data_IF_072625428228
#
_entry.id   IF_072625428228
#
_cell.length_a   1.000
_cell.length_b   1.000
_cell.length_c   1.000
_cell.angle_alpha   90.00
_cell.angle_beta   90.00
_cell.angle_gamma   90.00
#
_symmetry.space_group_name_H-M   'P 1'
#
loop_
_entity.id
_entity.type
_entity.pdbx_description
1 polymer ?
#
# COMPACT_ATOMS: atom_id res chain seq x y z
N UNK A 1 26.31 9.35 -5.72
CA UNK A 1 27.10 7.83 -6.35
C UNK A 1 27.83 7.06 -5.15
N UNK A 2 28.26 7.82 -3.88
CA UNK A 2 29.10 7.15 -2.78
C UNK A 2 28.02 5.98 -1.99
N UNK A 3 26.44 6.26 -2.08
CA UNK A 3 25.47 5.16 -1.52
C UNK A 3 25.93 3.69 -1.67
N UNK A 4 25.67 3.23 -3.36
CA UNK A 4 25.46 2.06 -3.74
C UNK A 4 26.97 1.08 -3.21
N UNK A 5 28.04 2.05 -3.58
CA UNK A 5 28.91 1.22 -3.06
C UNK A 5 29.36 0.84 -1.40
N UNK A 6 28.76 1.36 -0.35
CA UNK A 6 28.83 0.86 1.11
C UNK A 6 28.12 -0.25 1.60
N UNK A 7 26.90 -0.93 0.79
CA UNK A 7 25.93 -1.52 1.24
C UNK A 7 26.33 -2.90 0.44
N UNK A 8 27.02 -3.00 -0.31
CA UNK A 8 27.44 -4.24 -1.44
C UNK A 8 28.67 -5.06 -0.41
N UNK A 9 29.37 -4.55 -0.07
CA UNK A 9 30.44 -4.95 0.60
C UNK A 9 30.18 -5.74 2.21
N UNK A 10 29.03 -5.64 2.94
CA UNK A 10 28.50 -5.65 4.34
C UNK A 10 27.94 -7.15 3.70
N UNK A 11 27.28 -7.53 2.55
CA UNK A 11 26.35 -8.60 1.99
C UNK A 11 27.36 -10.06 1.99
N UNK A 12 26.65 -10.94 2.64
CA UNK A 12 27.17 -12.16 2.96
C UNK A 12 27.09 -12.77 1.45
N UNK A 13 28.21 -13.55 1.65
CA UNK A 13 27.84 -14.46 -0.24
C UNK A 13 26.26 -14.93 -0.37
N UNK A 14 25.95 -15.69 0.33
CA UNK A 14 24.56 -16.33 0.53
C UNK A 14 23.25 -15.10 0.38
N UNK A 15 23.89 -13.96 0.34
CA UNK A 15 22.51 -12.62 0.18
C UNK A 15 22.81 -12.46 -1.02
N UNK A 16 24.28 -12.32 -1.63
CA UNK A 16 24.77 -11.80 -2.82
C UNK A 16 24.18 -12.71 -3.88
N UNK A 17 24.17 -14.09 -3.57
CA UNK A 17 23.51 -15.19 -4.36
C UNK A 17 21.57 -15.02 -4.57
N UNK A 18 21.01 -15.02 -3.67
CA UNK A 18 19.73 -14.47 -3.26
C UNK A 18 19.50 -13.71 -4.23
N UNK A 19 19.87 -12.21 -4.21
CA UNK A 19 19.64 -11.06 -4.72
C UNK A 19 20.08 -11.26 -6.61
N UNK A 20 20.86 -12.17 -6.98
CA UNK A 20 21.63 -12.12 -8.13
C UNK A 20 20.50 -13.23 -8.46
N UNK A 21 20.01 -14.64 -8.44
CA UNK A 21 19.09 -15.57 -8.18
C UNK A 21 17.74 -15.13 -8.57
N UNK A 22 17.03 -13.82 -7.94
CA UNK A 22 15.92 -13.31 -8.12
C UNK A 22 16.13 -12.34 -9.10
N UNK A 23 17.25 -11.75 -9.52
CA UNK A 23 17.32 -11.04 -11.04
C UNK A 23 17.85 -12.34 -12.28
N UNK A 24 17.50 -13.37 -12.05
CA UNK A 24 17.86 -14.45 -13.27
C UNK A 24 19.39 -14.36 -13.69
N UNK A 25 20.48 -13.88 -12.49
CA UNK A 25 21.32 -13.41 -12.97
C UNK A 25 22.42 -14.55 -12.60
N UNK A 26 23.55 -14.71 -12.97
CA UNK A 26 24.96 -16.12 -12.69
C UNK A 26 25.30 -16.05 -11.08
N UNK A 27 25.24 -16.74 -10.95
CA UNK A 27 25.59 -17.28 -8.97
C UNK A 27 26.73 -17.81 -8.70
N UNK A 28 27.88 -17.75 -9.97
CA UNK A 28 28.88 -18.53 -9.48
C UNK A 28 30.21 -17.74 -9.61
N UNK A 29 31.01 -18.44 -8.91
CA UNK A 29 32.49 -17.24 -8.59
C UNK A 29 33.36 -16.86 -7.23
N UNK A 30 33.78 -15.81 -7.51
CA UNK A 30 34.20 -15.03 -6.12
C UNK A 30 33.14 -14.01 -5.54
N UNK A 31 33.46 -13.79 -4.18
CA UNK A 31 32.19 -13.31 -3.59
C UNK A 31 32.63 -11.72 -4.46
N UNK A 32 33.72 -10.79 -5.16
CA UNK A 32 33.91 -9.89 -5.66
C UNK A 32 32.71 -9.84 -6.92
N UNK A 33 33.42 -11.15 -7.51
CA UNK A 33 32.48 -11.52 -9.30
C UNK A 33 31.35 -11.41 -8.93
N UNK A 34 30.56 -11.83 -7.65
CA UNK A 34 28.92 -11.52 -7.37
C UNK A 34 28.80 -10.16 -7.03
N UNK A 35 29.61 -9.69 -6.57
CA UNK A 35 29.48 -7.97 -5.87
C UNK A 35 29.20 -6.95 -7.29
N UNK A 36 30.51 -7.49 -8.13
CA UNK A 36 30.62 -6.86 -9.15
C UNK A 36 28.85 -6.85 -10.29
N UNK A 37 28.81 -8.36 -10.88
CA UNK A 37 27.33 -8.55 -11.26
C UNK A 37 25.79 -8.11 -10.54
N UNK A 38 26.02 -8.06 -9.47
CA UNK A 38 25.06 -7.49 -8.52
C UNK A 38 25.00 -5.77 -8.86
N UNK A 39 26.19 -5.47 -8.65
CA UNK A 39 26.37 -3.60 -9.21
C UNK A 39 25.80 -3.59 -10.68
N UNK A 40 26.07 -4.59 -11.66
CA UNK A 40 25.97 -4.00 -13.19
C UNK A 40 24.52 -4.23 -13.02
N UNK A 41 23.82 -5.23 -12.60
CA UNK A 41 22.23 -5.81 -13.03
C UNK A 41 21.54 -4.48 -11.82
N UNK A 42 21.89 -4.05 -10.73
CA UNK A 42 20.94 -2.39 -10.24
C UNK A 42 21.15 -1.79 -11.14
N UNK A 43 22.38 -1.34 -11.99
CA UNK A 43 22.88 -0.21 -12.40
C UNK A 43 22.18 -0.31 -14.26
N UNK A 44 21.75 -1.18 -14.45
CA UNK A 44 20.86 -1.48 -15.76
C UNK A 44 19.15 -1.59 -15.64
N UNK A 45 19.18 -1.55 -14.02
CA UNK A 45 17.08 -1.66 -13.80
C UNK A 45 16.69 -0.28 -14.13
N UNK A 46 15.77 -0.50 -15.59
CA UNK A 46 15.08 0.89 -15.73
C UNK A 46 14.17 1.82 -14.62
N UNK A 47 14.23 2.49 -14.34
CA UNK A 47 13.40 3.48 -13.42
C UNK A 47 12.11 3.94 -14.32
N UNK A 48 11.35 3.93 -13.07
CA UNK A 48 9.72 4.00 -13.04
C UNK A 48 9.43 5.61 -13.12
N UNK A 49 8.92 6.40 -13.97
CA UNK A 49 8.79 7.49 -14.10
C UNK A 49 7.19 7.38 -13.22
N UNK A 50 6.88 8.42 -12.88
CA UNK A 50 5.54 8.51 -12.45
C UNK A 50 4.86 9.94 -12.52
N UNK A 51 4.26 10.26 -13.23
CA UNK A 51 4.03 11.39 -14.51
C UNK A 51 3.31 12.36 -13.20
N UNK A 52 3.21 13.47 -13.94
CA UNK A 52 2.88 14.66 -13.13
C UNK A 52 1.87 14.45 -12.26
N UNK A 53 1.19 14.93 -11.09
CA UNK A 53 -0.06 15.26 -10.61
C UNK A 53 -0.72 14.56 -10.25
N UNK A 54 -0.09 13.13 -10.53
CA UNK A 54 -0.54 11.78 -10.38
C UNK A 54 -0.47 10.46 -9.54
N UNK A 55 -1.35 9.83 -9.34
CA UNK A 55 -0.98 8.71 -8.52
C UNK A 55 -0.88 7.46 -9.10
N UNK A 56 -0.26 6.50 -8.29
CA UNK A 56 0.09 5.19 -8.74
C UNK A 56 0.34 4.37 -8.22
N UNK A 57 -0.28 3.07 -8.01
CA UNK A 57 0.20 1.89 -7.32
C UNK A 57 1.39 1.16 -8.03
N UNK A 58 2.38 0.91 -7.20
CA UNK A 58 3.69 0.09 -7.48
C UNK A 58 3.76 -1.17 -6.59
N UNK A 59 4.09 -2.24 -7.55
CA UNK A 59 4.71 -3.73 -6.49
C UNK A 59 5.69 -3.16 -5.78
N UNK A 60 5.67 -3.90 -4.54
CA UNK A 60 7.05 -3.63 -3.67
C UNK A 60 7.45 -5.09 -2.88
N UNK A 61 8.77 -5.22 -3.12
CA UNK A 61 8.91 -6.37 -2.20
C UNK A 61 9.28 -5.87 -0.79
N UNK A 62 8.78 -7.36 0.43
CA UNK A 62 9.28 -7.03 1.63
C UNK A 62 10.91 -7.69 1.70
N UNK A 63 11.09 -6.98 2.24
CA UNK A 63 13.04 -7.36 2.53
C UNK A 63 13.02 -8.20 3.92
N UNK A 64 13.31 -9.09 4.01
CA UNK A 64 13.69 -9.67 5.63
C UNK A 64 12.66 -10.95 5.33
N UNK A 65 12.22 -11.69 6.60
CA UNK A 65 11.47 -12.64 6.66
C UNK A 65 10.04 -12.17 6.84
N UNK A 66 9.41 -11.74 6.35
CA UNK A 66 8.12 -11.23 6.29
C UNK A 66 7.17 -12.69 6.75
N UNK A 67 6.66 -12.36 8.00
CA UNK A 67 5.96 -13.25 8.43
C UNK A 67 4.46 -13.39 7.77
N UNK A 68 4.43 -14.30 6.39
CA UNK A 68 3.24 -14.53 5.26
C UNK A 68 1.69 -14.78 6.18
N UNK A 69 0.80 -13.54 5.75
CA UNK A 69 -0.42 -13.77 6.23
C UNK A 69 -0.92 -12.68 7.58
N UNK A 70 0.12 -12.00 7.75
CA UNK A 70 -0.09 -11.10 8.86
C UNK A 70 -0.48 -10.11 8.24
N UNK A 71 -1.10 -9.29 8.95
CA UNK A 71 -1.24 -7.69 8.94
C UNK A 71 -0.17 -6.93 9.73
N UNK A 72 0.48 -6.02 8.95
CA UNK A 72 1.92 -4.95 9.56
C UNK A 72 1.33 -3.64 9.03
N UNK A 73 1.98 -3.01 9.77
CA UNK A 73 1.99 -1.20 9.67
C UNK A 73 2.82 -0.82 8.56
N UNK A 74 2.81 -0.40 7.09
CA UNK A 74 3.36 0.30 6.45
C UNK A 74 3.98 1.45 6.82
N UNK A 75 4.90 2.16 7.58
CA UNK A 75 5.22 3.84 7.44
C UNK A 75 5.92 4.14 6.44
N UNK A 76 5.83 5.23 5.55
CA UNK A 76 6.75 5.99 4.67
C UNK A 76 7.87 6.14 5.18
N UNK A 77 8.99 6.48 4.48
CA UNK A 77 10.38 7.38 4.98
C UNK A 77 10.13 8.25 5.02
N UNK A 78 10.44 9.17 5.84
CA UNK A 78 9.73 10.64 6.13
C UNK A 78 11.01 11.49 5.26
N UNK A 79 12.12 11.21 4.62
CA UNK A 79 12.72 12.49 3.89
C UNK A 79 13.05 12.34 2.78
N UNK A 80 12.16 13.14 2.05
CA UNK A 80 12.15 13.75 0.71
C UNK A 80 13.16 13.46 0.25
N UNK A 81 14.48 13.55 0.68
CA UNK A 81 15.98 13.19 -0.03
C UNK A 81 16.05 11.76 -0.44
N UNK A 82 15.49 10.56 -0.28
CA UNK A 82 15.52 9.13 -0.29
C UNK A 82 14.26 8.67 -1.42
N UNK A 83 13.26 8.86 -1.47
CA UNK A 83 12.47 8.42 -2.17
C UNK A 83 12.28 8.86 -3.61
N UNK A 84 12.45 10.33 -3.78
CA UNK A 84 12.19 11.49 -4.26
C UNK A 84 11.83 12.71 -4.15
N UNK A 85 12.13 13.77 -4.15
CA UNK A 85 11.69 15.55 -3.64
C UNK A 85 10.26 15.45 -4.34
N UNK A 86 8.54 15.91 -3.64
CA UNK A 86 7.75 15.90 -3.85
C UNK A 86 6.99 14.64 -4.15
N UNK A 87 7.80 13.14 -3.57
CA UNK A 87 7.06 12.26 -3.89
C UNK A 87 6.10 11.96 -2.84
N UNK A 88 5.05 11.27 -2.23
CA UNK A 88 4.29 11.19 -1.24
C UNK A 88 4.00 9.70 -1.23
N UNK A 89 4.45 9.11 -0.36
CA UNK A 89 4.20 7.68 -0.12
C UNK A 89 3.30 7.12 0.94
N UNK A 90 2.21 6.77 -0.10
CA UNK A 90 0.71 6.29 1.35
C UNK A 90 1.01 5.77 2.46
N UNK A 91 1.23 5.39 3.51
CA UNK A 91 0.66 4.76 4.62
C UNK A 91 -0.17 3.78 4.57
N UNK A 92 -0.32 2.72 4.99
CA UNK A 92 -0.63 1.35 5.03
C UNK A 92 -1.25 0.07 5.95
N UNK A 93 -2.23 -0.08 5.89
CA UNK A 93 -1.95 -1.59 6.67
C UNK A 93 -1.91 -2.73 5.58
N UNK A 94 -0.51 -3.62 5.85
CA UNK A 94 -0.24 -4.27 4.59
C UNK A 94 -0.69 -6.01 4.93
N UNK A 95 -1.09 -6.43 4.02
CA UNK A 95 -1.12 -8.25 4.52
C UNK A 95 -0.03 -9.01 3.72
N UNK A 96 0.67 -9.29 4.99
CA UNK A 96 2.35 -9.44 4.29
C UNK A 96 2.11 -10.70 2.93
N UNK A 97 2.89 -10.58 2.09
CA UNK A 97 3.26 -11.09 1.26
C UNK A 97 4.61 -11.02 0.52
N UNK A 98 5.48 -11.69 -0.20
CA UNK A 98 6.29 -11.49 -0.99
C UNK A 98 6.73 -10.17 -1.87
N UNK A 99 5.52 -10.00 -2.10
CA UNK A 99 5.28 -8.47 -2.78
C UNK A 99 3.86 -7.59 -2.51
N UNK A 100 3.50 -6.52 -1.81
CA UNK A 100 2.84 -6.08 -1.53
C UNK A 100 2.46 -4.60 -2.85
N UNK A 101 1.56 -4.19 -2.67
CA UNK A 101 0.90 -2.86 -3.36
C UNK A 101 1.74 -1.87 -2.63
N UNK A 102 2.07 -0.87 -3.07
CA UNK A 102 2.84 0.36 -2.73
C UNK A 102 2.15 1.80 -3.45
N UNK A 103 0.95 2.49 -2.47
CA UNK A 103 0.35 3.65 -3.10
C UNK A 103 1.41 4.76 -2.97
N UNK A 104 1.62 5.62 -4.25
CA UNK A 104 2.47 6.68 -4.34
C UNK A 104 1.54 7.74 -5.28
N UNK A 105 2.21 9.12 -4.80
CA UNK A 105 1.63 10.31 -5.65
C UNK A 105 2.76 10.94 -6.15
N UNK A 106 3.02 11.87 -7.55
CA UNK A 106 3.84 12.89 -7.54
C UNK A 106 3.23 13.90 -6.91
N UNK A 107 3.60 14.72 -6.26
CA UNK A 107 3.32 16.27 -6.41
C UNK A 107 3.66 17.50 -6.95
N UNK A 108 4.63 16.98 -7.97
CA UNK A 108 5.34 17.78 -8.51
C UNK A 108 4.44 18.14 -10.32
N UNK A 109 4.75 19.24 -10.87
CA UNK A 109 4.61 19.78 -11.72
C UNK A 109 5.33 19.18 -13.35
N UNK A 110 5.96 18.49 -13.03
CA UNK A 110 6.79 17.14 -13.99
C UNK A 110 6.77 15.99 -13.41
N UNK A 111 6.71 14.86 -14.48
CA UNK A 111 7.57 13.51 -13.94
C UNK A 111 8.68 13.28 -12.97
N UNK A 112 8.58 12.88 -12.46
CA UNK A 112 9.54 11.99 -11.34
C UNK A 112 10.02 10.53 -11.66
N UNK A 113 11.27 10.14 -11.78
CA UNK A 113 11.98 8.95 -11.83
C UNK A 113 12.34 8.57 -10.89
N UNK A 114 11.35 7.33 -10.26
CA UNK A 114 11.78 6.16 -8.93
C UNK A 114 12.50 5.54 -9.20
N UNK A 115 13.73 5.47 -8.78
CA UNK A 115 15.02 4.36 -9.08
C UNK A 115 14.49 2.97 -8.24
N UNK A 116 14.72 1.85 -9.43
CA UNK A 116 14.30 0.24 -8.90
C UNK A 116 15.49 0.53 -7.69
N UNK A 117 14.61 -0.45 -6.61
CA UNK A 117 15.39 -0.67 -5.11
C UNK A 117 15.56 0.67 -4.52
N UNK A 118 14.78 1.19 -4.18
CA UNK A 118 15.21 2.17 -2.93
C UNK A 118 13.63 1.56 -2.34
N UNK A 119 14.17 2.17 -1.24
CA UNK A 119 13.76 1.91 -0.03
C UNK A 119 12.50 2.89 0.44
N UNK A 120 11.00 2.18 0.05
CA UNK A 120 10.10 3.17 0.32
C UNK A 120 9.65 3.49 1.71
N UNK A 121 9.98 2.43 2.60
CA UNK A 121 9.05 2.59 4.01
C UNK A 121 9.86 1.44 5.04
N UNK A 122 9.18 1.14 5.96
CA UNK A 122 9.34 0.28 7.09
C UNK A 122 8.20 0.11 7.48
N UNK A 123 8.30 -1.61 7.47
CA UNK A 123 6.74 -2.11 8.09
C UNK A 123 7.12 -2.90 9.51
N UNK A 124 6.43 -2.41 10.10
CA UNK A 124 6.19 -2.86 11.53
C UNK A 124 4.86 -3.50 11.97
N UNK A 125 5.07 -4.97 12.85
CA UNK A 125 4.17 -5.54 12.94
C UNK A 125 2.87 -4.96 13.98
N UNK A 126 1.77 -4.89 13.99
CA UNK A 126 0.42 -4.10 14.67
C UNK A 126 -0.28 -5.37 15.40
N UNK A 127 -0.45 -5.20 16.81
CA UNK A 127 -0.87 -6.25 17.76
C UNK A 127 -2.43 -6.31 17.92
N UNK A 128 -3.18 -5.11 17.07
CA UNK A 128 -4.54 -5.31 17.00
C UNK A 128 -5.09 -4.50 16.04
N UNK A 129 -6.12 -4.67 14.98
CA UNK A 129 -7.20 -3.99 14.02
C UNK A 129 -8.45 -4.08 14.92
N UNK A 130 -8.30 -2.95 15.29
CA UNK A 130 -9.80 -2.40 15.22
C UNK A 130 -10.85 -2.32 14.55
N UNK A 131 -11.38 -3.37 13.79
CA UNK A 131 -12.53 -2.98 12.74
C UNK A 131 -13.70 -2.62 13.39
N UNK A 132 -13.78 -1.13 13.51
CA UNK A 132 -15.00 -0.43 13.92
C UNK A 132 -16.05 -1.32 12.76
N UNK A 133 -17.21 -2.23 13.12
CA UNK A 133 -18.62 -2.46 12.64
C UNK A 133 -19.33 -1.55 13.27
N UNK A 134 -19.23 -0.37 12.32
CA UNK A 134 -20.83 0.51 13.01
C UNK A 134 -21.63 -0.36 12.67
N UNK A 135 -22.08 -0.62 14.16
CA UNK A 135 -23.70 -2.00 14.44
C UNK A 135 -24.42 -0.57 13.68
N UNK A 136 -25.14 -1.66 12.85
CA UNK A 136 -26.23 -0.91 11.86
C UNK A 136 -27.29 -0.84 12.68
N UNK A 137 -27.45 0.15 13.67
CA UNK A 137 -28.85 0.09 13.99
C UNK A 137 -29.67 0.56 13.20
N UNK A 138 -30.69 0.25 13.25
CA UNK A 138 -31.72 0.10 12.08
C UNK A 138 -32.49 1.24 12.69
N UNK A 139 -32.21 2.28 12.41
CA UNK A 139 -32.64 3.77 12.90
C UNK A 139 -33.28 4.02 11.41
N UNK A 140 -34.52 4.18 11.16
CA UNK A 140 -35.23 4.94 9.68
C UNK A 140 -33.64 5.54 9.14
N UNK A 141 -33.24 4.94 8.26
CA UNK A 141 -32.16 6.50 7.43
C UNK A 141 -32.74 7.40 6.48
N UNK A 142 -32.50 7.91 7.00
CA UNK A 142 -33.35 9.82 6.68
C UNK A 142 -32.83 10.15 5.33
N UNK A 143 -33.30 10.42 4.07
CA UNK A 143 -32.70 10.57 3.67
C UNK A 143 -32.73 12.25 3.76
N UNK A 144 -31.49 12.84 3.69
CA UNK A 144 -31.39 14.27 3.62
C UNK A 144 -30.47 15.11 2.73
N UNK A 145 -30.41 16.50 2.58
CA UNK A 145 -29.34 17.08 1.54
C UNK A 145 -29.57 16.96 -0.06
N UNK A 146 -28.09 17.17 -0.19
CA UNK A 146 -28.42 16.45 -1.69
C UNK A 146 -28.79 15.16 -2.47
N UNK A 147 -29.00 14.23 -1.75
CA UNK A 147 -29.44 12.95 -2.06
C UNK A 147 -31.21 13.14 -2.08
N UNK A 148 -31.89 13.86 -1.60
CA UNK A 148 -33.36 14.02 -1.42
C UNK A 148 -33.48 14.70 -2.86
N UNK A 149 -32.53 16.18 -3.33
CA UNK A 149 -32.53 16.58 -4.39
C UNK A 149 -32.42 15.49 -5.95
N UNK A 150 -31.77 14.67 -5.95
CA UNK A 150 -31.07 13.99 -6.85
C UNK A 150 -32.32 12.81 -6.75
N UNK A 151 -32.93 12.39 -5.61
CA UNK A 151 -34.30 11.47 -5.83
C UNK A 151 -35.29 12.60 -6.32
N UNK A 152 -35.50 13.48 -6.29
CA UNK A 152 -36.51 14.28 -6.65
C UNK A 152 -35.99 14.73 -8.48
N UNK A 153 -34.74 14.56 -8.74
CA UNK A 153 -34.66 14.39 -10.29
C UNK A 153 -34.55 13.58 -11.19
N UNK A 154 -34.76 12.32 -10.41
CA UNK A 154 -34.18 11.34 -11.08
C UNK A 154 -35.88 10.95 -11.22
N UNK A 155 -36.73 10.77 -10.22
CA UNK A 155 -37.67 9.89 -10.09
C UNK A 155 -38.99 10.81 -11.28
N UNK A 156 -38.80 11.94 -12.27
CA UNK A 156 -39.07 12.94 -12.90
C UNK A 156 -40.15 11.74 -14.21
N UNK A 157 -39.52 11.05 -14.54
CA UNK A 157 -39.61 10.12 -15.73
C UNK A 157 -39.33 9.02 -15.37
N UNK A 158 -39.93 8.16 -14.21
CA UNK A 158 -40.14 7.02 -13.59
C UNK A 158 -42.23 6.93 -13.10
N UNK A 159 -42.18 5.90 -13.46
CA UNK A 159 -43.28 5.09 -12.97
C UNK A 159 -43.23 5.03 -11.56
N UNK A 160 -44.49 4.97 -10.86
CA UNK A 160 -44.65 4.77 -9.51
C UNK A 160 -44.38 3.51 -8.27
N UNK A 161 -44.26 2.78 -9.37
CA UNK A 161 -43.38 1.38 -9.02
C UNK A 161 -41.92 1.02 -9.37
N UNK A 162 -41.68 2.15 -9.93
CA UNK A 162 -39.72 2.56 -10.25
C UNK A 162 -39.74 3.65 -9.20
N UNK A 163 -40.12 4.62 -9.14
CA UNK A 163 -39.85 5.56 -8.28
C UNK A 163 -39.74 4.99 -6.27
N UNK A 164 -40.72 3.84 -6.46
CA UNK A 164 -40.91 3.20 -4.92
C UNK A 164 -39.73 2.06 -5.36
N UNK A 165 -39.44 1.37 -6.01
CA UNK A 165 -37.64 0.99 -5.97
C UNK A 165 -36.44 1.45 -6.03
N UNK A 166 -36.66 2.85 -6.45
CA UNK A 166 -35.58 3.96 -6.22
C UNK A 166 -35.59 4.18 -5.21
N UNK A 167 -36.47 4.42 -4.34
CA UNK A 167 -36.65 5.19 -3.41
C UNK A 167 -36.22 4.18 -2.05
N UNK A 168 -36.61 3.18 -2.40
CA UNK A 168 -35.45 1.82 -1.60
C UNK A 168 -34.31 1.65 -1.48
N UNK A 169 -33.85 1.47 -2.79
CA UNK A 169 -32.42 1.20 -2.89
C UNK A 169 -31.45 2.90 -2.59
N UNK A 170 -32.15 3.91 -2.60
CA UNK A 170 -31.33 5.12 -2.44
C UNK A 170 -31.61 5.34 -1.01
N UNK A 171 -32.49 4.65 0.43
CA UNK A 171 -32.46 4.32 1.72
C UNK A 171 -32.05 3.54 1.97
N UNK A 172 -31.98 2.07 1.61
CA UNK A 172 -30.94 0.85 1.70
C UNK A 172 -29.30 1.57 2.00
N UNK A 173 -29.32 2.45 0.81
CA UNK A 173 -27.43 2.79 0.76
C UNK A 173 -26.91 3.90 1.21
N UNK A 174 -28.11 4.73 1.42
CA UNK A 174 -27.92 6.25 2.19
C UNK A 174 -26.21 6.55 2.89
N UNK A 175 -25.79 5.06 3.45
CA UNK A 175 -24.49 5.40 4.05
C UNK A 175 -23.72 5.57 3.25
N UNK A 176 -23.56 5.43 2.49
CA UNK A 176 -22.45 5.29 0.85
C UNK A 176 -22.53 6.59 0.02
N UNK A 177 -23.13 7.13 0.23
CA UNK A 177 -23.62 8.55 -0.57
C UNK A 177 -23.34 9.75 0.64
N UNK A 178 -22.28 10.52 0.15
CA UNK A 178 -22.00 12.25 0.18
C UNK A 178 -23.28 12.78 0.89
N UNK A 179 -22.91 12.93 2.55
CA UNK A 179 -24.26 13.51 2.86
C UNK A 179 -24.57 15.24 2.86
N UNK A 180 -22.67 15.79 2.19
CA UNK A 180 -22.66 16.89 1.32
C UNK A 180 -22.28 18.18 2.49
N UNK A 181 -21.96 17.05 3.80
CA UNK A 181 -20.95 17.84 4.75
C UNK A 181 -19.67 17.58 4.51
N UNK A 182 -19.13 16.53 3.90
CA UNK A 182 -18.02 16.34 3.40
C UNK A 182 -17.12 16.98 2.62
N UNK A 183 -15.73 17.26 2.38
CA UNK A 183 -15.09 17.49 1.49
C UNK A 183 -14.93 16.70 0.19
N UNK A 184 -15.66 16.64 -1.24
CA UNK A 184 -15.77 15.24 -2.47
C UNK A 184 -14.49 14.53 -2.79
N UNK A 185 -14.51 13.55 -2.42
CA UNK A 185 -13.42 12.39 -2.60
C UNK A 185 -13.18 12.50 -3.90
N UNK A 186 -12.17 12.80 -4.68
CA UNK A 186 -11.64 12.81 -5.95
C UNK A 186 -11.62 10.91 -6.51
N UNK A 187 -12.01 10.65 -7.59
CA UNK A 187 -11.93 9.39 -7.96
C UNK A 187 -10.60 10.00 -9.19
N UNK A 188 -9.55 9.74 -8.91
CA UNK A 188 -8.35 10.02 -10.00
C UNK A 188 -8.41 8.46 -10.39
N UNK A 189 -8.01 8.21 -11.89
CA UNK A 189 -8.07 7.83 -12.59
C UNK A 189 -6.46 6.47 -12.14
N UNK A 190 -7.00 5.60 -11.74
CA UNK A 190 -5.56 4.75 -11.18
C UNK A 190 -4.84 3.66 -12.05
N UNK A 191 -3.90 3.93 -12.52
CA UNK A 191 -2.69 3.04 -13.38
C UNK A 191 -1.82 2.17 -12.12
N UNK A 192 -2.54 0.87 -12.31
CA UNK A 192 -1.38 0.08 -11.90
C UNK A 192 -0.60 0.26 -12.96
N UNK A 193 0.74 -0.45 -12.91
CA UNK A 193 1.98 -0.74 -13.76
C UNK A 193 2.66 -2.14 -13.01
N UNK A 194 3.18 -3.34 -14.18
CA UNK A 194 3.37 -4.42 -13.54
C UNK A 194 4.63 -4.57 -12.88
N UNK A 195 4.78 -4.93 -12.16
CA UNK A 195 6.06 -5.49 -11.52
C UNK A 195 7.32 -4.43 -11.81
N UNK A 196 7.76 -3.51 -10.74
CA UNK A 196 8.96 -2.76 -10.62
C UNK A 196 9.50 -3.03 -8.92
N UNK A 197 10.75 -3.70 -9.36
CA UNK A 197 11.31 -4.31 -8.08
C UNK A 197 11.55 -3.11 -7.21
N UNK A 198 10.53 -2.12 -6.10
CA UNK A 198 10.91 -1.63 -5.26
C UNK A 198 10.74 -2.55 -4.36
N UNK A 199 11.62 -1.80 -2.77
CA UNK A 199 11.92 -2.58 -1.58
C UNK A 199 11.30 -1.75 -0.28
N UNK A 200 10.50 -2.42 0.76
CA UNK A 200 9.44 -2.17 2.30
C UNK A 200 10.92 -2.51 2.92
N UNK A 201 11.58 -2.38 3.78
CA UNK A 201 11.94 -3.02 4.89
C UNK A 201 11.61 -3.65 6.75
N UNK A 202 11.66 -4.63 6.42
CA UNK A 202 11.08 -5.40 8.03
C UNK A 202 12.10 -4.36 9.58
N UNK A 203 11.32 -4.01 10.11
CA UNK A 203 12.06 -3.44 11.59
C UNK A 203 12.18 -4.87 12.43
N UNK A 204 11.72 -5.57 12.67
CA UNK A 204 12.11 -6.77 13.69
C UNK A 204 12.59 -8.30 13.02
N UNK A 205 13.54 -8.84 13.78
CA UNK A 205 14.26 -10.12 14.34
C UNK A 205 13.06 -10.64 15.18
N UNK A 206 12.60 -10.23 15.86
CA UNK A 206 11.23 -10.54 16.55
C UNK A 206 10.61 -11.64 16.37
N UNK A 207 10.40 -13.17 16.59
CA UNK A 207 9.97 -14.11 16.12
C UNK A 207 8.34 -14.08 15.74
N UNK A 208 7.70 -14.22 14.36
CA UNK A 208 6.26 -14.97 14.10
C UNK A 208 5.23 -15.37 15.08
N UNK A 209 5.10 -14.67 16.12
CA UNK A 209 3.69 -14.81 16.81
C UNK A 209 2.64 -14.83 15.78
N UNK A 210 1.93 -16.25 15.41
CA UNK A 210 1.38 -16.64 14.83
C UNK A 210 -0.42 -15.84 15.42
N UNK A 211 -1.44 -15.40 14.90
CA UNK A 211 -2.87 -15.45 15.49
C UNK A 211 -2.98 -16.17 16.25
N UNK A 212 -2.75 -17.66 16.16
CA UNK A 212 -3.31 -18.76 16.30
C UNK A 212 -2.08 -19.20 17.94
N UNK A 213 -1.51 -18.01 18.23
CA UNK A 213 -0.69 -18.73 19.44
C UNK A 213 -1.66 -17.77 20.78
N UNK A 214 -1.91 -16.89 19.92
CA UNK A 214 -2.93 -15.83 21.25
C UNK A 214 -4.26 -16.34 22.10
N UNK A 215 -4.38 -17.39 21.06
CA UNK A 215 -5.97 -18.45 21.93
C UNK A 215 -5.91 -19.19 22.82
N UNK A 216 -4.08 -19.35 23.02
CA UNK A 216 -3.61 -20.06 24.53
C UNK A 216 -3.45 -19.45 25.50
N UNK A 217 -3.38 -17.72 25.44
CA UNK A 217 -3.05 -17.18 26.65
C UNK A 217 -4.29 -16.54 27.01
N UNK A 218 -5.08 -16.91 27.85
CA UNK A 218 -6.03 -16.52 28.47
C UNK A 218 -6.07 -15.29 28.92
N UNK A 219 -5.63 -14.26 28.86
CA UNK A 219 -5.75 -12.61 29.35
C UNK A 219 -6.32 -11.67 28.84
N UNK A 220 -7.67 -11.99 29.83
CA UNK A 220 -8.74 -10.68 29.86
C UNK A 220 -8.17 -9.16 30.04
N UNK A 221 -8.02 -8.38 29.24
CA UNK A 221 -8.28 -6.88 29.48
C UNK A 221 -9.20 -6.29 29.14
N UNK A 222 -10.05 -5.97 30.93
CA UNK A 222 -10.96 -4.70 30.78
C UNK A 222 -10.64 -3.21 30.16
N UNK A 223 -11.18 -2.98 29.65
CA UNK A 223 -11.36 -1.13 28.75
C UNK A 223 -12.04 -0.12 29.79
N UNK A 224 -11.12 0.46 29.67
CA UNK A 224 -11.42 2.00 30.34
C UNK A 224 -11.80 3.23 28.43
#
# INVERSE_FOLDING_TARGET
>A
MASRQVFLKDLKVADLKRELEERECETTGKKADLQNRLREALENEEDTAVPERSEMILDAHLDGNPCVGNIMMFEPRSHDGEVARGIAVGKALLLTEKTVPVRIMNLNHHPVNLRKGIVLGYCSSVSSVIRKLDAQENSVRKITGELANLLSSSSRSLRSDQTTKLRSLITKYADIFDDGQGGKGRTNTMRKLPSSYFRIKTTNREHCVTPYDNQKRGEHYTAY
#
